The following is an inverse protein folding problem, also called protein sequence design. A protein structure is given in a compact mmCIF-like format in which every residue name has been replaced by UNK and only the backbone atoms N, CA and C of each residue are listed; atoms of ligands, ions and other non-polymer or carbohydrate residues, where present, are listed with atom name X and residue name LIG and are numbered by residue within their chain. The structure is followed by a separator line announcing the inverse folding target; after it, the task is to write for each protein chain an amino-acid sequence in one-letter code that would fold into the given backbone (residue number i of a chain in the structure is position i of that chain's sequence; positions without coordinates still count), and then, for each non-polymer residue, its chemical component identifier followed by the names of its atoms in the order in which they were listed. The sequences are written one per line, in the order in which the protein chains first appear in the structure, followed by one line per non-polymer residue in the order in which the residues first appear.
data_IF_076211069760
#
_entry.id   IF_076211069760
#
_cell.length_a   1.000
_cell.length_b   1.000
_cell.length_c   1.000
_cell.angle_alpha   90.00
_cell.angle_beta   90.00
_cell.angle_gamma   90.00
#
_symmetry.space_group_name_H-M   'P 1'
#
loop_
_entity.id
_entity.type
_entity.pdbx_description
1 polymer ?
#
# COMPACT_ATOMS: atom_id res chain seq x y z
N UNK A 1 -17.79 3.82 18.47
CA UNK A 1 -15.80 3.15 18.60
C UNK A 1 -15.88 2.65 17.37
N UNK A 2 -15.34 3.28 16.00
CA UNK A 2 -15.15 2.75 14.51
C UNK A 2 -13.88 2.79 14.17
N UNK A 3 -13.52 1.96 13.59
CA UNK A 3 -12.40 1.68 13.32
C UNK A 3 -12.27 2.28 11.68
N UNK A 4 -10.89 2.75 11.30
CA UNK A 4 -10.89 3.52 9.88
C UNK A 4 -9.76 2.71 8.96
N UNK A 5 -9.52 1.82 8.31
CA UNK A 5 -8.62 1.70 7.77
C UNK A 5 -7.77 2.94 6.55
N UNK A 6 -6.63 3.63 6.38
CA UNK A 6 -6.15 4.71 5.52
C UNK A 6 -5.17 3.60 5.06
N UNK A 7 -5.59 3.20 3.64
CA UNK A 7 -4.63 2.22 3.01
C UNK A 7 -4.03 2.94 1.63
N UNK A 8 -2.93 2.88 1.57
CA UNK A 8 -2.22 3.41 0.34
C UNK A 8 -2.41 2.70 -0.29
N UNK A 9 -2.51 2.59 -1.67
CA UNK A 9 -2.48 1.93 -3.04
C UNK A 9 -1.64 0.96 -3.19
N UNK A 10 -1.35 0.19 -4.24
CA UNK A 10 -0.29 -1.31 -4.34
C UNK A 10 0.26 -0.19 -5.02
N UNK A 11 2.25 -0.62 -5.55
CA UNK A 11 3.06 0.08 -6.51
C UNK A 11 2.25 0.06 -7.90
N UNK A 12 2.82 1.22 -8.55
CA UNK A 12 2.23 1.78 -9.57
C UNK A 12 3.59 1.39 -10.51
N UNK A 13 3.29 1.02 -12.01
CA UNK A 13 4.43 0.79 -13.17
C UNK A 13 4.87 1.95 -13.17
N UNK A 14 6.35 2.55 -13.83
CA UNK A 14 7.02 4.02 -13.50
C UNK A 14 6.48 5.06 -12.79
N UNK A 15 6.29 4.60 -11.61
CA UNK A 15 5.75 5.49 -10.49
C UNK A 15 7.01 6.08 -9.93
N UNK A 16 7.93 5.10 -9.92
CA UNK A 16 9.73 5.59 -9.03
C UNK A 16 10.06 6.68 -9.64
N UNK A 17 10.15 7.69 -8.35
CA UNK A 17 11.31 9.21 -8.58
C UNK A 17 10.42 9.58 -9.42
N UNK A 18 9.21 10.36 -9.59
CA UNK A 18 8.01 10.65 -10.38
C UNK A 18 7.20 11.47 -9.09
N UNK A 19 7.19 12.43 -10.01
CA UNK A 19 6.27 13.40 -9.26
C UNK A 19 4.61 12.74 -10.00
N UNK A 20 4.15 11.77 -9.31
CA UNK A 20 2.60 11.32 -8.88
C UNK A 20 1.30 11.68 -8.64
N UNK A 21 0.54 12.37 -9.22
CA UNK A 21 -0.41 13.08 -8.34
C UNK A 21 -1.56 12.72 -8.83
N UNK A 22 -2.47 13.43 -10.22
CA UNK A 22 -3.35 12.88 -11.08
C UNK A 22 -2.79 12.16 -12.02
N UNK A 23 -1.78 11.78 -12.34
CA UNK A 23 -1.20 10.85 -13.25
C UNK A 23 -1.87 9.64 -13.37
N UNK A 24 -2.66 8.65 -14.10
CA UNK A 24 -3.75 7.35 -13.65
C UNK A 24 -2.17 6.30 -13.89
N UNK A 25 -2.01 5.74 -13.63
CA UNK A 25 -0.95 4.99 -13.86
C UNK A 25 -1.57 3.46 -13.20
N UNK A 26 -1.50 2.36 -13.71
CA UNK A 26 -2.07 1.36 -13.36
C UNK A 26 -1.13 0.54 -12.24
N UNK A 27 -1.40 -0.23 -11.53
CA UNK A 27 -0.52 -1.27 -10.69
C UNK A 27 0.49 -2.50 -11.81
N UNK A 28 1.05 -2.41 -10.77
CA UNK A 28 2.41 -3.25 -11.35
C UNK A 28 2.55 -4.56 -10.31
N UNK A 29 3.12 -5.87 -11.04
CA UNK A 29 2.95 -7.05 -10.20
C UNK A 29 3.58 -7.06 -8.97
N UNK A 30 4.37 -6.02 -8.60
CA UNK A 30 4.42 -5.83 -7.32
C UNK A 30 3.24 -5.50 -6.51
N UNK A 31 2.32 -4.63 -6.95
CA UNK A 31 1.40 -3.71 -6.83
C UNK A 31 0.68 -4.52 -6.11
N UNK A 32 -0.04 -5.74 -7.11
CA UNK A 32 -0.98 -6.91 -7.20
C UNK A 32 -0.87 -7.51 -6.19
N UNK A 33 0.50 -7.81 -6.01
CA UNK A 33 0.66 -8.69 -4.45
C UNK A 33 0.47 -7.88 -3.42
N UNK A 34 1.01 -6.77 -3.70
CA UNK A 34 0.28 -6.15 -2.12
C UNK A 34 -0.77 -6.28 -2.15
N UNK A 35 -2.10 -5.96 -3.02
CA UNK A 35 -3.01 -5.83 -2.85
C UNK A 35 -3.64 -6.58 -2.73
N UNK A 36 -3.44 -8.34 -3.25
CA UNK A 36 -3.54 -9.61 -2.72
C UNK A 36 -3.34 -9.36 -0.91
N UNK A 37 -2.01 -9.36 -0.38
CA UNK A 37 -1.75 -9.40 0.76
C UNK A 37 -3.24 -8.03 1.70
N UNK A 38 -3.69 -7.19 0.75
CA UNK A 38 -4.47 -6.42 1.82
C UNK A 38 -5.55 -7.32 1.54
N UNK A 39 -6.04 -8.08 0.58
CA UNK A 39 -7.13 -9.07 0.64
C UNK A 39 -7.26 -10.29 2.06
N UNK A 40 -6.53 -10.84 1.93
CA UNK A 40 -5.99 -11.60 3.37
C UNK A 40 -6.31 -11.25 4.28
N UNK A 41 -5.92 -9.77 4.61
CA UNK A 41 -5.50 -9.31 5.95
C UNK A 41 -7.61 -8.62 5.94
N UNK A 42 -7.83 -8.03 4.98
CA UNK A 42 -9.24 -7.83 5.49
C UNK A 42 -10.17 -8.67 5.26
N UNK A 43 -9.82 -10.43 5.00
CA UNK A 43 -10.93 -11.37 5.45
C UNK A 43 -10.86 -11.24 7.20
N UNK A 44 -10.01 -11.06 8.11
CA UNK A 44 -10.00 -10.99 9.42
C UNK A 44 -10.72 -9.77 10.20
N UNK A 45 -10.81 -9.42 9.16
CA UNK A 45 -11.40 -7.55 9.46
C UNK A 45 -13.08 -7.50 9.70
N UNK A 46 -14.05 -6.59 10.51
CA UNK A 46 -14.99 -6.51 10.56
C UNK A 46 -15.82 -5.08 9.40
N UNK A 47 -15.23 -5.45 8.57
CA UNK A 47 -15.37 -4.37 7.14
C UNK A 47 -16.75 -4.05 6.74
N UNK A 48 -17.49 -3.07 6.39
CA UNK A 48 -18.56 -2.79 6.36
C UNK A 48 -18.78 -2.59 4.67
N UNK A 49 -17.70 -1.80 4.36
CA UNK A 49 -17.68 -1.04 3.35
C UNK A 49 -15.85 -0.16 2.54
N UNK A 50 -15.96 -0.47 1.62
CA UNK A 50 -14.62 0.26 0.50
C UNK A 50 -14.68 1.52 0.48
N UNK A 51 -13.99 2.20 0.67
CA UNK A 51 -14.08 3.44 -0.28
C UNK A 51 -12.19 3.79 -1.11
N UNK A 52 -13.02 4.33 -2.24
CA UNK A 52 -10.90 4.09 -2.87
C UNK A 52 -11.21 5.47 -3.63
N UNK A 53 -10.37 6.21 -3.74
CA UNK A 53 -10.02 7.05 -4.78
C UNK A 53 -9.92 6.39 -6.56
N UNK A 54 -10.92 7.74 -7.12
CA UNK A 54 -11.24 7.25 -8.78
C UNK A 54 -9.98 6.80 -9.42
N UNK A 55 -8.73 7.16 -9.17
CA UNK A 55 -7.66 6.73 -10.58
C UNK A 55 -7.66 4.86 -9.58
N UNK A 56 -6.62 4.56 -11.19
CA UNK A 56 -6.85 3.53 -11.68
C UNK A 56 -6.56 2.65 -10.36
N UNK A 57 -5.32 2.83 -10.02
CA UNK A 57 -4.34 2.10 -9.09
C UNK A 57 -5.44 1.95 -7.83
N UNK A 58 -5.67 2.85 -7.22
CA UNK A 58 -6.63 2.68 -6.21
C UNK A 58 -7.94 1.64 -6.13
N UNK A 59 -8.38 2.07 -7.33
CA UNK A 59 -9.60 1.22 -7.86
C UNK A 59 -9.41 -0.43 -7.93
N UNK A 60 -8.54 -0.68 -8.69
CA UNK A 60 -7.82 -1.95 -8.79
C UNK A 60 -7.69 -2.57 -6.96
N UNK A 61 -6.71 -1.99 -6.30
CA UNK A 61 -6.29 -2.05 -5.32
C UNK A 61 -8.01 -2.13 -4.25
N UNK A 62 -8.57 -1.50 -4.42
CA UNK A 62 -9.80 -1.62 -3.51
C UNK A 62 -10.49 -2.43 -4.19
N UNK A 63 -10.79 -3.15 -5.59
CA UNK A 63 -11.12 -4.32 -6.29
C UNK A 63 -10.59 -5.80 -5.68
N UNK A 64 -9.77 -5.95 -5.38
CA UNK A 64 -9.00 -7.10 -5.12
C UNK A 64 -9.21 -7.25 -3.36
N UNK A 65 -8.79 -5.81 -2.92
CA UNK A 65 -8.97 -6.43 -1.15
C UNK A 65 -10.37 -6.39 -0.96
N UNK A 66 -11.86 -5.77 -1.41
CA UNK A 66 -13.21 -6.39 -1.29
C UNK A 66 -13.34 -7.69 -1.89
N UNK A 67 -12.37 -8.34 -2.33
CA UNK A 67 -12.79 -9.67 -3.10
C UNK A 67 -14.28 -10.02 -3.13
N UNK A 68 -15.38 -8.83 -3.90
CA UNK A 68 -16.67 -9.14 -4.46
C UNK A 68 -17.18 -9.26 -2.45
N UNK A 69 -16.80 -8.90 -1.61
CA UNK A 69 -17.46 -9.42 -0.91
C UNK A 69 -18.12 -7.79 0.12
N UNK A 70 -17.59 -7.25 -0.27
CA UNK A 70 -17.72 -5.77 0.86
C UNK A 70 -18.44 -4.68 -0.91
N UNK A 71 -18.99 -3.84 -0.56
CA UNK A 71 -19.50 -2.74 -1.30
C UNK A 71 -18.42 -1.85 -1.71
N UNK A 72 -18.17 -1.42 -2.47
CA UNK A 72 -16.59 -0.68 -2.73
C UNK A 72 -17.61 0.78 -3.70
N UNK A 73 -16.89 1.78 -2.97
CA UNK A 73 -17.71 3.25 -3.49
C UNK A 73 -16.54 4.16 -3.50
N UNK A 74 -16.76 4.74 -5.29
CA UNK A 74 -15.63 5.48 -5.56
C UNK A 74 -15.74 7.35 -4.33
N UNK A 75 -15.15 8.11 -4.38
CA UNK A 75 -14.85 9.21 -3.57
C UNK A 75 -13.95 9.90 -4.02
N UNK A 76 -14.15 11.33 -4.77
CA UNK A 76 -13.24 12.24 -5.52
C UNK A 76 -12.23 12.90 -4.23
N UNK A 77 -12.43 13.13 -3.24
CA UNK A 77 -11.69 13.64 -2.35
C UNK A 77 -10.51 13.00 -1.64
N UNK A 78 -11.10 11.37 -1.92
CA UNK A 78 -9.56 10.52 -1.87
C UNK A 78 -8.32 10.39 -2.52
N UNK A 79 -8.66 11.41 -3.61
CA UNK A 79 -7.22 11.62 -4.78
C UNK A 79 -6.23 12.03 -4.40
N UNK A 80 -5.09 11.83 -4.93
CA UNK A 80 -3.58 12.12 -4.40
C UNK A 80 -3.52 13.70 -4.59
N UNK A 81 -2.23 14.42 -4.29
CA UNK A 81 -2.08 15.60 -4.46
C UNK A 81 -1.73 16.04 -6.12
N UNK A 82 -2.58 17.03 -6.50
CA UNK A 82 -2.40 17.32 -7.63
C UNK A 82 -1.15 18.03 -8.02
N UNK A 83 -0.08 17.35 -9.19
CA UNK A 83 1.31 17.92 -8.81
C UNK A 83 1.52 19.38 -9.89
N UNK A 84 0.44 19.77 -9.99
CA UNK A 84 0.26 20.76 -11.27
C UNK A 84 1.52 20.52 -12.82
N UNK A 85 2.10 21.42 -12.89
CA UNK A 85 3.05 21.49 -14.20
C UNK A 85 4.03 20.59 -13.91
N UNK A 86 4.52 19.91 -11.96
CA UNK A 86 5.51 18.73 -12.16
C UNK A 86 4.63 17.43 -12.37
N UNK A 87 3.59 17.34 -12.73
CA UNK A 87 2.71 16.21 -13.10
C UNK A 87 3.99 14.80 -13.84
N UNK A 88 3.97 13.74 -13.35
CA UNK A 88 4.48 12.58 -14.55
C UNK A 88 6.42 12.90 -14.54
N UNK A 89 6.54 13.99 -13.99
CA UNK A 89 8.08 14.21 -14.69
C UNK A 89 8.70 13.55 -13.60
N UNK A 90 10.32 13.42 -13.80
CA UNK A 90 11.19 12.87 -12.59
C UNK A 90 11.10 14.05 -11.76
N UNK A 91 11.54 13.99 -10.60
CA UNK A 91 12.26 14.95 -9.33
C UNK A 91 13.26 15.46 -9.85
N UNK A 92 14.63 14.58 -10.72
CA UNK A 92 15.74 15.77 -10.62
C UNK A 92 15.41 16.65 -12.18
N UNK A 93 14.33 15.96 -12.90
CA UNK A 93 14.01 17.07 -14.31
C UNK A 93 13.09 17.96 -13.46
N UNK A 94 12.63 17.88 -12.34
CA UNK A 94 11.74 19.31 -12.03
C UNK A 94 12.75 20.35 -10.98
N UNK A 95 13.65 19.66 -10.51
CA UNK A 95 14.74 20.53 -9.93
C UNK A 95 15.87 21.05 -10.95
N UNK A 96 15.52 20.62 -12.29
CA UNK A 96 16.90 20.87 -13.13
C UNK A 96 16.08 22.56 -13.55
N UNK A 97 14.53 22.20 -13.68
CA UNK A 97 13.38 23.23 -14.70
C UNK A 97 13.01 24.16 -13.74
N UNK A 98 12.47 23.91 -12.60
CA UNK A 98 12.38 25.26 -11.84
C UNK A 98 12.83 24.96 -10.29
N UNK A 99 14.39 25.17 -10.35
CA UNK A 99 14.71 25.22 -9.03
C UNK A 99 14.36 25.87 -7.77
N UNK A 100 13.71 27.03 -8.32
CA UNK A 100 13.78 27.97 -6.99
C UNK A 100 12.03 27.77 -6.70
N UNK A 101 11.19 26.80 -7.36
CA UNK A 101 9.63 26.44 -6.67
C UNK A 101 10.37 25.19 -6.64
N UNK A 102 11.38 24.31 -6.77
CA UNK A 102 11.62 22.96 -5.84
C UNK A 102 12.42 23.75 -4.30
N UNK A 103 13.11 24.57 -4.58
CA UNK A 103 13.47 24.77 -3.55
C UNK A 103 12.90 25.73 -2.25
N UNK A 104 11.76 26.01 -2.77
CA UNK A 104 10.37 27.00 -1.73
C UNK A 104 9.91 26.20 -1.49
N UNK A 105 9.53 24.77 -2.09
CA UNK A 105 8.89 23.71 -1.59
C UNK A 105 9.34 23.01 -0.96
N UNK A 106 10.51 22.39 -0.75
CA UNK A 106 11.37 21.76 0.14
C UNK A 106 11.76 22.43 1.22
N UNK A 107 11.75 24.01 1.64
CA UNK A 107 11.64 24.71 2.92
C UNK A 107 10.15 25.11 3.47
N UNK A 108 9.14 24.43 2.91
CA UNK A 108 8.02 25.22 3.25
C UNK A 108 6.83 24.02 2.68
N UNK A 109 7.56 22.59 3.13
CA UNK A 109 6.46 21.73 2.63
C UNK A 109 4.85 21.53 2.65
N UNK A 110 4.22 21.87 3.73
CA UNK A 110 3.42 21.64 4.15
C UNK A 110 2.44 22.60 3.87
N UNK A 111 2.65 24.05 3.09
CA UNK A 111 2.29 25.39 2.56
C UNK A 111 2.04 25.40 1.07
N UNK A 112 3.92 25.17 0.51
CA UNK A 112 3.63 25.40 -0.99
C UNK A 112 3.61 24.10 -1.78
N UNK A 113 2.71 24.22 -2.66
CA UNK A 113 2.54 23.95 -3.53
C UNK A 113 3.59 23.55 -4.90
N UNK A 114 3.58 22.47 -5.50
CA UNK A 114 4.01 22.75 -6.98
C UNK A 114 2.99 23.57 -8.12
N UNK A 115 3.30 24.45 -8.70
CA UNK A 115 3.12 25.34 -9.53
C UNK A 115 1.95 24.76 -9.97
N UNK A 116 0.57 25.32 -9.73
CA UNK A 116 -0.54 24.95 -10.03
C UNK A 116 -1.36 23.74 -9.44
N UNK A 117 -0.68 23.04 -8.35
CA UNK A 117 -1.11 21.80 -7.73
C UNK A 117 -1.35 22.13 -6.60
N UNK A 118 -1.47 21.18 -5.68
CA UNK A 118 -1.85 21.38 -3.90
C UNK A 118 -0.54 21.15 -3.48
N UNK A 119 -0.45 21.84 -2.16
CA UNK A 119 -0.25 21.36 -0.78
C UNK A 119 -0.52 20.48 0.07
N UNK A 120 0.33 20.04 0.49
CA UNK A 120 -0.09 18.83 1.62
C UNK A 120 -0.95 19.47 2.51
N UNK A 121 -0.93 20.30 2.96
CA UNK A 121 -2.43 20.81 3.68
C UNK A 121 -3.51 20.92 2.86
N UNK A 122 -3.56 21.85 2.18
CA UNK A 122 -4.60 21.57 0.67
C UNK A 122 -5.31 20.33 0.79
N UNK A 123 -4.15 19.28 0.80
CA UNK A 123 -4.40 17.66 0.17
C UNK A 123 -5.01 17.10 1.73
N UNK A 124 -4.86 17.22 2.91
CA UNK A 124 -4.93 16.48 4.08
C UNK A 124 -6.35 17.15 4.59
N UNK A 125 -6.95 18.49 3.99
CA UNK A 125 -8.16 19.06 4.47
C UNK A 125 -8.97 18.41 3.36
N UNK A 126 -8.89 18.63 1.91
CA UNK A 126 -9.77 17.64 1.50
C UNK A 126 -9.86 16.56 1.79
N UNK A 127 -9.00 15.60 1.84
CA UNK A 127 -9.12 14.12 2.19
C UNK A 127 -9.54 14.26 3.56
N UNK A 128 -9.37 15.06 4.91
CA UNK A 128 -9.61 15.30 6.25
C UNK A 128 -11.43 14.78 5.67
N UNK A 129 -11.87 16.39 4.69
CA UNK A 129 -13.64 16.48 4.83
C UNK A 129 -14.38 15.48 3.98
N UNK A 130 -13.53 14.86 3.08
CA UNK A 130 -14.29 13.83 2.57
C UNK A 130 -14.66 12.35 3.43
N UNK A 131 -13.56 12.58 4.14
CA UNK A 131 -13.21 11.09 5.43
C UNK A 131 -14.40 11.50 6.54
N UNK A 132 -14.52 12.79 6.92
CA UNK A 132 -15.90 13.06 7.65
C UNK A 132 -17.33 12.95 7.19
N UNK A 133 -17.12 12.88 5.90
CA UNK A 133 -18.52 12.99 5.14
C UNK A 133 -18.91 11.55 5.00
N UNK A 134 -18.02 10.61 4.85
CA UNK A 134 -17.95 8.78 4.49
C UNK A 134 -18.54 9.05 6.07
N UNK A 135 -18.12 9.27 6.84
CA UNK A 135 -18.44 8.52 8.76
C UNK A 135 -19.77 8.91 8.87
N UNK A 136 -20.32 9.95 8.42
CA UNK A 136 -21.14 10.78 8.75
C UNK A 136 -22.35 10.05 7.39
N UNK A 137 -22.65 9.21 7.05
CA UNK A 137 -23.35 8.78 5.93
C UNK A 137 -23.02 6.79 5.72
N UNK A 138 -21.72 6.57 6.88
CA UNK A 138 -22.10 4.93 6.86
C UNK A 138 -21.53 4.48 8.07
N UNK A 139 -21.64 3.17 8.60
CA UNK A 139 -21.63 2.86 9.68
C UNK A 139 -20.98 1.49 9.84
N UNK A 140 -20.27 1.25 11.11
CA UNK A 140 -19.35 0.47 11.20
C UNK A 140 -17.78 0.55 10.88
N UNK A 141 -17.10 -0.39 10.46
CA UNK A 141 -15.62 -0.52 9.95
C UNK A 141 -15.53 0.11 8.67
N UNK A 142 -14.66 0.76 7.94
CA UNK A 142 -14.39 0.65 6.70
C UNK A 142 -12.65 1.17 6.53
N UNK A 143 -12.61 0.47 5.14
CA UNK A 143 -10.96 0.76 4.06
C UNK A 143 -11.50 1.61 3.71
N UNK A 144 -10.28 2.88 3.51
CA UNK A 144 -10.01 3.76 2.26
C UNK A 144 -8.77 3.94 1.72
N UNK A 145 -9.26 3.31 0.14
CA UNK A 145 -8.04 3.25 -0.51
C UNK A 145 -7.45 4.46 -0.58
N UNK A 146 -6.54 5.20 -1.07
CA UNK A 146 -6.06 6.45 -1.26
C UNK A 146 -4.43 6.54 -1.29
N UNK A 147 -3.99 8.11 -1.25
CA UNK A 147 -2.63 7.78 -1.51
C UNK A 147 -1.19 8.36 -0.62
N UNK A 148 -0.17 8.55 -1.05
CA UNK A 148 0.59 8.66 0.45
C UNK A 148 0.51 10.36 0.88
N UNK A 149 0.47 10.99 -0.53
CA UNK A 149 0.80 13.08 0.07
C UNK A 149 -0.70 13.17 0.76
N UNK A 150 -1.45 12.46 0.30
CA UNK A 150 -2.85 13.40 0.62
C UNK A 150 -3.01 12.75 2.11
N UNK A 151 -2.20 11.29 2.30
CA UNK A 151 -2.41 10.68 3.78
C UNK A 151 -2.03 11.30 4.87
N UNK A 152 -0.30 11.76 4.02
CA UNK A 152 0.25 12.41 4.96
C UNK A 152 0.29 14.16 5.45
N UNK A 153 -0.22 14.81 4.43
CA UNK A 153 -0.98 16.00 4.71
C UNK A 153 -2.48 15.89 5.83
N UNK A 154 -3.11 14.56 5.84
CA UNK A 154 -4.25 14.40 6.54
C UNK A 154 -3.69 13.77 8.20
N UNK A 155 -2.77 13.30 8.47
CA UNK A 155 -1.92 12.45 9.21
C UNK A 155 -1.64 13.27 10.23
N UNK A 156 -0.47 14.13 9.58
CA UNK A 156 0.41 15.11 10.30
C UNK A 156 0.02 15.99 11.37
N UNK A 157 -1.17 16.68 11.00
CA UNK A 157 -2.17 17.41 12.36
C UNK A 157 -2.67 16.36 12.99
N UNK A 158 -3.03 15.01 12.99
CA UNK A 158 -3.62 14.19 13.75
C UNK A 158 -2.44 13.56 15.26
N UNK A 159 -1.27 13.39 14.62
CA UNK A 159 -0.08 12.98 15.40
C UNK A 159 0.79 14.33 15.71
N UNK A 160 0.12 15.62 15.76
CA UNK A 160 1.19 16.48 16.29
C UNK A 160 1.95 17.28 15.55
N UNK A 161 2.44 16.58 14.38
CA UNK A 161 3.46 16.80 13.69
C UNK A 161 3.29 18.26 12.64
N UNK A 162 4.51 19.07 12.59
CA UNK A 162 4.23 19.96 11.92
C UNK A 162 4.31 19.44 9.91
N UNK A 163 3.61 19.83 9.64
CA UNK A 163 3.50 19.94 8.09
C UNK A 163 4.44 19.38 7.06
N UNK A 164 5.34 20.22 7.43
CA UNK A 164 6.92 20.33 7.12
C UNK A 164 7.92 19.43 7.19
N UNK A 165 7.50 18.54 7.70
CA UNK A 165 7.74 16.93 8.54
C UNK A 165 7.33 15.86 8.30
N UNK A 166 5.83 16.24 6.91
CA UNK A 166 4.91 15.04 6.51
C UNK A 166 5.47 13.74 5.96
N UNK A 167 7.37 14.26 5.47
CA UNK A 167 7.91 13.19 4.75
C UNK A 167 8.01 11.56 6.28
N UNK A 168 8.25 12.15 7.30
CA UNK A 168 8.89 11.50 8.19
C UNK A 168 7.54 10.51 8.72
N UNK A 169 6.10 10.78 8.52
CA UNK A 169 4.92 9.27 8.28
C UNK A 169 5.26 8.79 7.58
N UNK A 170 5.70 7.60 7.81
CA UNK A 170 5.93 6.30 6.59
C UNK A 170 4.40 5.95 6.32
N UNK A 171 4.81 5.80 4.93
CA UNK A 171 3.54 5.46 3.91
C UNK A 171 4.16 4.33 3.14
N UNK A 172 4.36 2.99 3.00
CA UNK A 172 4.50 2.28 2.07
C UNK A 172 3.57 1.70 1.40
N UNK A 173 3.72 1.19 0.11
CA UNK A 173 2.88 0.96 -0.62
C UNK A 173 1.93 -0.36 0.01
N UNK A 174 0.47 -0.30 -0.47
CA UNK A 174 -0.29 -1.42 0.08
C UNK A 174 -0.27 -1.03 2.12
N UNK A 175 0.89 -0.20 2.52
CA UNK A 175 0.56 0.58 3.90
C UNK A 175 -0.91 0.31 4.58
N UNK A 176 -1.10 0.20 5.51
CA UNK A 176 -2.20 0.11 6.22
C UNK A 176 -2.02 1.22 7.54
N UNK A 177 -2.62 2.25 7.33
CA UNK A 177 -2.80 2.98 9.21
C UNK A 177 -4.18 3.03 9.36
N UNK A 178 -4.45 2.73 10.75
CA UNK A 178 -5.56 2.27 11.06
C UNK A 178 -5.56 3.20 12.35
N UNK A 179 -6.84 3.68 12.23
CA UNK A 179 -7.26 4.64 12.99
C UNK A 179 -9.16 4.51 14.03
N UNK A 180 -8.91 5.02 14.80
CA UNK A 180 -10.21 4.57 15.84
C UNK A 180 -10.64 6.01 15.68
N UNK A 181 -11.91 6.55 15.42
CA UNK A 181 -12.90 7.44 15.01
C UNK A 181 -13.75 6.89 16.46
N UNK A 182 -14.07 7.91 17.41
CA UNK A 182 -15.01 8.07 18.89
C UNK A 182 -14.90 9.86 18.92
N UNK A 183 -16.54 10.12 19.11
CA UNK A 183 -16.36 11.09 20.08
C UNK A 183 -16.34 12.42 19.12
N UNK A 184 -16.50 12.56 17.62
CA UNK A 184 -15.89 13.18 17.20
C UNK A 184 -14.39 13.59 16.61
N UNK A 185 -13.69 12.73 17.22
CA UNK A 185 -12.25 12.86 17.14
C UNK A 185 -11.61 11.09 16.88
N UNK A 186 -10.37 11.62 15.83
CA UNK A 186 -9.95 10.56 15.69
C UNK A 186 -8.30 10.16 16.12
N UNK A 187 -7.93 9.37 16.45
CA UNK A 187 -7.23 8.54 17.59
C UNK A 187 -6.00 7.83 16.32
N UNK A 188 -4.78 8.14 16.07
CA UNK A 188 -3.83 7.26 14.68
C UNK A 188 -3.33 6.45 15.91
N UNK A 189 -3.93 4.43 15.67
CA UNK A 189 -3.36 3.40 16.33
C UNK A 189 -1.95 2.80 15.76
N UNK A 190 -1.99 2.88 14.41
CA UNK A 190 -0.51 2.60 13.93
C UNK A 190 -0.38 3.36 12.65
N UNK A 191 0.62 3.13 11.68
CA UNK A 191 1.50 4.11 10.66
C UNK A 191 1.93 3.04 9.96
N UNK A 192 1.60 2.64 8.55
CA UNK A 192 1.85 2.24 7.70
C UNK A 192 2.23 0.69 7.99
N UNK A 193 1.49 0.06 8.42
CA UNK A 193 1.21 -1.58 8.79
C UNK A 193 1.45 -2.32 7.56
N UNK A 194 2.27 -2.82 7.19
CA UNK A 194 2.43 -3.76 6.30
C UNK A 194 2.10 -5.16 6.00
N UNK A 195 0.95 -5.95 5.85
CA UNK A 195 0.73 -7.39 6.41
C UNK A 195 1.18 -8.52 5.72
N UNK A 196 1.86 -9.56 6.47
CA UNK A 196 2.83 -10.73 6.17
C UNK A 196 2.02 -10.96 4.41
N UNK A 197 2.94 -11.37 3.93
CA UNK A 197 2.22 -11.89 2.82
C UNK A 197 2.68 -13.71 2.88
N UNK A 198 1.67 -14.63 2.37
CA UNK A 198 1.08 -15.75 1.83
C UNK A 198 1.26 -15.22 0.30
N UNK A 199 2.33 -15.57 -0.22
CA UNK A 199 1.79 -15.74 -1.50
C UNK A 199 1.24 -16.56 -2.25
N UNK A 200 0.16 -16.00 -2.93
CA UNK A 200 -0.80 -16.82 -3.76
C UNK A 200 0.01 -17.81 -4.84
N UNK A 201 -0.72 -18.92 -5.38
CA UNK A 201 -0.08 -19.60 -6.50
C UNK A 201 0.54 -19.41 -7.44
N UNK A 202 -0.25 -18.12 -8.23
CA UNK A 202 0.18 -17.42 -9.30
C UNK A 202 1.32 -16.41 -8.76
N UNK A 203 1.29 -15.59 -8.02
CA UNK A 203 2.76 -15.44 -7.72
C UNK A 203 3.43 -15.88 -7.39
N UNK A 204 3.46 -17.36 -6.54
CA UNK A 204 4.92 -18.33 -6.55
C UNK A 204 5.30 -18.20 -7.78
N UNK A 205 4.60 -18.55 -8.91
CA UNK A 205 5.04 -19.52 -10.28
C UNK A 205 5.79 -18.08 -10.82
N UNK A 206 4.88 -16.93 -10.88
CA UNK A 206 6.22 -15.99 -11.44
C UNK A 206 7.05 -15.18 -11.36
N UNK A 207 7.24 -15.21 -9.21
CA UNK A 207 8.28 -15.42 -8.92
C UNK A 207 9.38 -15.81 -9.64
N UNK A 208 8.73 -17.57 -9.48
CA UNK A 208 9.95 -18.48 -10.24
C UNK A 208 10.52 -18.02 -11.54
N UNK A 209 9.17 -17.96 -12.38
CA UNK A 209 9.87 -17.66 -13.60
C UNK A 209 10.50 -16.78 -13.64
N UNK A 210 10.26 -14.92 -13.04
CA UNK A 210 11.41 -13.96 -13.12
C UNK A 210 12.55 -14.20 -12.84
N UNK A 211 13.22 -14.93 -11.91
CA UNK A 211 14.11 -15.37 -11.42
C UNK A 211 14.61 -16.43 -12.43
N UNK A 212 14.00 -17.20 -13.50
CA UNK A 212 14.79 -17.95 -14.30
C UNK A 212 14.99 -19.11 -13.25
N UNK A 213 14.31 -19.17 -12.14
CA UNK A 213 14.53 -20.81 -11.28
C UNK A 213 14.56 -21.76 -12.56
N UNK A 214 15.53 -22.72 -12.10
CA UNK A 214 15.87 -23.90 -12.70
C UNK A 214 14.95 -25.04 -12.68
N UNK A 215 14.46 -25.97 -13.36
CA UNK A 215 13.68 -26.90 -13.62
C UNK A 215 13.63 -27.69 -11.77
N UNK A 216 14.90 -28.16 -11.57
CA UNK A 216 15.74 -28.98 -10.42
C UNK A 216 14.54 -27.98 -9.21
N UNK A 217 15.66 -26.88 -9.06
CA UNK A 217 14.92 -25.85 -7.82
C UNK A 217 13.40 -26.17 -7.76
N UNK A 218 12.30 -25.86 -8.72
CA UNK A 218 11.50 -25.80 -8.40
C UNK A 218 10.70 -27.15 -8.21
N UNK A 219 11.05 -28.72 -8.84
CA UNK A 219 10.57 -29.67 -8.13
C UNK A 219 11.37 -29.52 -6.82
N UNK A 220 12.60 -29.48 -6.75
CA UNK A 220 13.14 -29.53 -5.22
C UNK A 220 12.25 -28.88 -4.02
N UNK A 221 11.87 -27.36 -4.40
CA UNK A 221 10.85 -26.71 -3.32
C UNK A 221 9.48 -27.40 -2.74
N UNK A 222 9.00 -28.35 -4.30
CA UNK A 222 7.52 -28.79 -4.39
C UNK A 222 7.98 -30.30 -3.68
N UNK A 223 8.95 -30.74 -4.05
CA UNK A 223 9.48 -31.97 -2.66
C UNK A 223 8.91 -31.64 -1.56
N UNK A 224 10.21 -30.07 -0.71
CA UNK A 224 10.06 -29.77 0.57
C UNK A 224 8.99 -29.55 0.87
N UNK A 225 7.71 -28.33 -0.27
CA UNK A 225 6.16 -28.06 0.34
C UNK A 225 5.98 -29.25 1.13
N UNK A 226 6.12 -30.28 -0.08
CA UNK A 226 5.00 -31.42 0.21
C UNK A 226 5.51 -32.15 1.90
N UNK A 227 6.44 -32.48 1.48
CA UNK A 227 7.36 -33.10 3.05
C UNK A 227 7.15 -32.67 4.27
N UNK A 228 7.17 -30.83 4.45
CA UNK A 228 7.06 -29.70 5.52
C UNK A 228 5.51 -29.61 5.87
N UNK A 229 4.40 -29.48 4.92
CA UNK A 229 2.96 -29.78 5.19
C UNK A 229 2.90 -31.13 5.66
N UNK A 230 3.12 -32.63 5.32
CA UNK A 230 3.03 -33.27 6.09
C UNK A 230 3.50 -33.93 7.63
N UNK A 231 5.09 -32.95 7.90
CA UNK A 231 4.88 -33.20 9.27
C UNK A 231 4.43 -32.04 10.34
N UNK A 232 3.89 -30.99 9.73
CA UNK A 232 2.76 -29.88 9.76
C UNK A 232 1.47 -30.53 10.59
N UNK A 233 0.98 -31.84 9.66
CA UNK A 233 -0.13 -31.82 10.26
C UNK A 233 -0.61 -32.54 11.47
N UNK A 234 0.28 -33.41 12.39
CA UNK A 234 0.44 -33.73 13.42
C UNK A 234 0.57 -32.82 14.69
N UNK A 235 0.88 -31.57 14.01
CA UNK A 235 0.75 -30.26 15.39
C UNK A 235 -0.09 -29.32 15.61
N UNK A 236 -0.91 -29.79 16.77
CA UNK A 236 -2.42 -29.03 17.12
C UNK A 236 -2.52 -27.59 17.45
N UNK A 237 -0.79 -27.03 17.83
CA UNK A 237 -0.58 -26.04 18.55
C UNK A 237 0.46 -25.47 18.77
N UNK A 238 0.99 -24.36 18.41
CA UNK A 238 0.19 -23.34 17.78
C UNK A 238 -0.17 -23.90 16.17
N UNK A 239 -1.30 -23.42 15.73
CA UNK A 239 -1.65 -24.04 14.32
C UNK A 239 -0.46 -23.22 13.05
N UNK A 240 -0.19 -24.13 12.43
CA UNK A 240 0.95 -23.96 11.38
C UNK A 240 0.40 -23.22 10.43
N UNK A 241 0.63 -21.78 9.87
CA UNK A 241 0.11 -21.40 8.78
C UNK A 241 0.70 -22.23 7.51
N UNK A 242 -0.24 -23.04 7.14
CA UNK A 242 -0.06 -23.85 6.10
C UNK A 242 0.31 -23.15 5.11
N UNK A 243 -0.25 -22.22 4.54
CA UNK A 243 -0.18 -21.43 2.90
C UNK A 243 1.49 -20.89 3.02
N UNK A 244 1.79 -19.91 4.42
CA UNK A 244 3.17 -19.46 4.52
C UNK A 244 4.42 -20.87 4.58
N UNK A 245 3.73 -22.10 5.08
CA UNK A 245 4.96 -23.01 4.98
C UNK A 245 5.37 -23.18 3.50
N UNK A 246 4.20 -23.86 2.62
CA UNK A 246 4.01 -23.88 1.88
C UNK A 246 4.78 -23.25 0.75
N UNK A 247 4.57 -21.75 1.10
CA UNK A 247 5.01 -20.34 -0.10
C UNK A 247 6.78 -20.39 0.44
N UNK A 248 7.15 -20.50 1.91
CA UNK A 248 8.43 -20.54 2.44
C UNK A 248 9.64 -21.27 1.65
N UNK A 249 8.50 -23.18 1.65
CA UNK A 249 9.23 -24.28 0.93
C UNK A 249 9.46 -23.69 -0.16
N UNK A 250 8.59 -23.38 -1.18
CA UNK A 250 9.17 -23.51 -2.41
C UNK A 250 9.61 -22.34 -2.81
N UNK A 251 10.21 -21.29 -1.96
CA UNK A 251 10.91 -20.48 -2.49
C UNK A 251 12.48 -20.20 -2.06
N UNK A 252 12.73 -21.49 -0.83
CA UNK A 252 13.52 -21.32 -0.46
C UNK A 252 15.15 -21.20 -1.13
N UNK A 253 15.15 -21.59 -1.99
CA UNK A 253 16.36 -21.85 -3.06
C UNK A 253 15.78 -21.20 -4.38
N UNK A 254 15.11 -20.34 -4.10
CA UNK A 254 14.36 -19.41 -5.50
C UNK A 254 15.75 -18.62 -5.91
N UNK A 255 17.19 -18.23 -5.14
CA UNK A 255 18.54 -17.51 -5.91
C UNK A 255 19.39 -18.32 -6.32
N UNK A 256 19.08 -19.85 -5.99
CA UNK A 256 20.18 -20.83 -6.08
C UNK A 256 20.60 -21.05 -7.18
N UNK A 257 22.28 -20.63 -6.94
CA UNK A 257 23.30 -20.94 -8.33
C UNK A 257 23.42 -19.27 -8.26
N UNK A 258 22.63 -18.35 -7.67
CA UNK A 258 23.89 -16.85 -7.85
C UNK A 258 24.44 -17.10 -6.52
N UNK A 259 26.06 -15.92 -6.21
CA UNK A 259 26.60 -15.28 -5.78
C UNK A 259 25.46 -14.88 -4.45
N UNK A 260 25.72 -15.30 -3.11
CA UNK A 260 25.27 -14.88 -2.21
C UNK A 260 23.86 -15.06 -2.59
N UNK A 261 23.39 -16.44 -2.88
CA UNK A 261 21.72 -16.67 -2.77
C UNK A 261 20.95 -16.67 -1.70
N UNK A 262 21.68 -16.97 -0.49
CA UNK A 262 21.04 -16.50 1.21
C UNK A 262 20.66 -15.37 1.23
N UNK A 263 21.40 -14.39 0.46
CA UNK A 263 20.84 -13.27 1.40
C UNK A 263 19.62 -12.66 -0.11
N UNK A 264 20.06 -13.15 -1.27
CA UNK A 264 18.62 -12.84 -2.10
C UNK A 264 17.86 -13.48 -2.37
N UNK A 265 17.60 -14.78 -1.71
CA UNK A 265 16.50 -15.36 -1.43
C UNK A 265 15.64 -14.61 -0.21
N UNK A 266 16.17 -13.84 1.09
CA UNK A 266 15.94 -13.46 1.73
C UNK A 266 15.23 -11.83 1.46
N UNK A 267 15.24 -11.11 0.61
CA UNK A 267 14.83 -10.06 -0.01
C UNK A 267 13.58 -10.11 -0.70
#
# INVERSE_FOLDING_TARGET
MRKLYLIRHGQCRDGAHRCIGGTDLPLDEVGLCQAERLRQWARSKPLTAVYTSPLSRCRETARILSDGRLPVHTADGLREMDGGVWEGLLYADIRVRWPEAYAARGAHLGAVPPPGGESFSAAGARLGGCIRGILARTEGDIALISHAGAGRGWLAPLLGLDLDDVLSIRQPWGGISELTWSRGRFTVDCLGLQPDLVPPPFLLKALLDRQEAPPAVRTHGEAVARTALALADPIPEPPVDRPLLEAACRLHDIAKGSPDHARRGAR
#
